data_IF_334621387804
#
_entry.id   IF_334621387804
#
_cell.length_a   1.000
_cell.length_b   1.000
_cell.length_c   1.000
_cell.angle_alpha   90.00
_cell.angle_beta   90.00
_cell.angle_gamma   90.00
#
_symmetry.space_group_name_H-M   'P 1'
#
loop_
_entity.id
_entity.type
_entity.pdbx_description
1 polymer ?
#
# COMPACT_ATOMS: atom_id res chain seq x y z
N UNK A 1 2.33 -21.20 5.76
CA UNK A 1 2.30 -20.76 7.01
C UNK A 1 1.30 -20.78 8.00
N UNK A 2 1.35 -21.22 9.33
CA UNK A 2 0.67 -20.43 10.48
C UNK A 2 0.77 -19.10 10.52
N UNK A 3 -0.30 -18.51 11.04
CA UNK A 3 0.53 -16.82 11.95
C UNK A 3 1.41 -16.80 12.69
N UNK A 4 2.15 -17.82 13.54
CA UNK A 4 3.25 -17.86 14.34
C UNK A 4 4.21 -17.97 13.31
N UNK A 5 4.18 -19.14 12.33
CA UNK A 5 5.33 -18.69 11.18
C UNK A 5 5.31 -17.58 10.49
N UNK A 6 4.79 -17.25 10.34
CA UNK A 6 4.59 -15.56 9.34
C UNK A 6 5.15 -14.41 10.15
N UNK A 7 4.99 -14.61 11.87
CA UNK A 7 5.51 -13.47 12.51
C UNK A 7 7.07 -13.99 12.39
N UNK A 8 7.71 -15.48 12.68
CA UNK A 8 8.73 -16.15 12.85
C UNK A 8 10.09 -15.64 11.83
N UNK A 9 8.97 -15.54 11.01
CA UNK A 9 9.73 -15.41 10.09
C UNK A 9 10.59 -14.08 9.00
N UNK A 10 9.96 -13.10 9.90
CA UNK A 10 10.02 -11.76 10.18
C UNK A 10 11.28 -11.26 11.40
N UNK A 11 11.56 -11.84 11.88
CA UNK A 11 12.32 -12.15 13.03
C UNK A 11 13.73 -12.52 12.81
N UNK A 12 14.84 -11.69 13.04
CA UNK A 12 15.64 -11.71 12.62
C UNK A 12 17.04 -11.75 14.14
N UNK A 13 17.68 -12.55 13.69
CA UNK A 13 18.81 -12.13 15.15
C UNK A 13 20.22 -10.95 14.84
N UNK A 14 20.25 -9.70 15.57
CA UNK A 14 21.16 -9.55 15.28
C UNK A 14 21.90 -9.38 16.69
N UNK A 15 23.36 -9.66 16.76
CA UNK A 15 24.06 -10.21 18.06
C UNK A 15 23.82 -10.53 19.14
N UNK A 16 24.10 -10.21 20.00
CA UNK A 16 23.03 -10.83 21.48
C UNK A 16 21.70 -10.31 21.52
N UNK A 17 20.79 -9.74 20.59
CA UNK A 17 19.11 -9.34 20.62
C UNK A 17 18.93 -9.76 19.09
N UNK A 18 17.32 -9.35 19.42
CA UNK A 18 16.74 -9.59 18.25
C UNK A 18 16.35 -8.22 17.69
N UNK A 19 15.74 -8.81 16.15
CA UNK A 19 15.33 -7.31 14.95
C UNK A 19 14.44 -8.07 14.18
N UNK A 20 14.11 -6.70 13.44
CA UNK A 20 12.61 -7.27 12.40
C UNK A 20 12.81 -6.74 11.35
N UNK A 21 12.65 -7.66 10.33
CA UNK A 21 12.26 -7.46 9.16
C UNK A 21 11.56 -6.71 8.34
N UNK A 22 11.47 -5.95 7.86
CA UNK A 22 10.77 -4.71 6.71
C UNK A 22 11.29 -4.63 5.68
N UNK A 23 10.13 -4.18 4.40
CA UNK A 23 10.75 -3.86 3.37
C UNK A 23 10.51 -2.40 3.38
N UNK A 24 11.61 -1.67 2.54
CA UNK A 24 11.72 -0.41 1.92
C UNK A 24 10.88 -0.27 0.52
N UNK A 25 10.73 0.65 0.51
CA UNK A 25 9.87 0.64 -1.17
C UNK A 25 10.80 0.87 -2.36
N UNK A 26 12.06 -0.16 -2.22
CA UNK A 26 12.65 -0.27 -3.36
C UNK A 26 13.46 -1.63 -3.27
N UNK A 27 14.00 -2.05 -4.40
CA UNK A 27 14.77 -3.29 -4.16
C UNK A 27 16.05 -3.76 -4.05
N UNK A 28 16.32 -2.64 -3.45
CA UNK A 28 18.10 -2.78 -3.34
C UNK A 28 18.33 -2.99 -1.93
N UNK A 29 17.56 -2.99 -0.70
CA UNK A 29 17.63 -3.37 0.44
C UNK A 29 16.29 -3.59 1.19
N UNK A 30 16.31 -4.30 1.97
CA UNK A 30 15.58 -4.05 3.33
C UNK A 30 15.68 -3.61 4.77
N UNK A 31 15.05 -3.65 5.84
CA UNK A 31 15.82 -2.93 6.43
C UNK A 31 15.13 -4.12 7.94
N UNK A 32 16.02 -3.78 8.94
CA UNK A 32 16.08 -4.71 10.27
C UNK A 32 15.92 -3.86 11.09
N UNK A 33 14.79 -3.18 11.80
CA UNK A 33 14.49 -2.56 12.77
C UNK A 33 14.91 -3.08 14.33
N UNK A 34 15.78 -2.78 15.23
CA UNK A 34 16.28 -3.07 16.59
C UNK A 34 16.97 -2.24 17.83
N UNK A 35 16.98 -2.99 18.68
CA UNK A 35 17.40 -1.71 19.68
C UNK A 35 19.15 -0.97 19.12
N UNK A 36 18.87 0.45 20.18
CA UNK A 36 20.59 0.53 19.09
C UNK A 36 21.24 -0.31 20.81
N UNK A 37 20.79 -0.25 21.83
CA UNK A 37 21.96 -0.91 22.79
C UNK A 37 22.46 -2.38 22.11
N UNK A 38 22.01 -2.79 21.22
CA UNK A 38 21.81 -4.44 20.70
C UNK A 38 23.56 -4.28 19.73
N UNK A 39 23.83 -3.07 19.39
CA UNK A 39 25.02 -2.72 18.70
C UNK A 39 25.85 -2.39 19.40
N UNK A 40 26.30 -1.95 20.54
CA UNK A 40 26.75 -0.77 22.13
C UNK A 40 27.84 -1.58 22.24
N UNK A 41 29.10 -1.43 21.66
CA UNK A 41 30.20 -1.64 22.36
C UNK A 41 30.84 -3.34 21.39
N UNK A 42 30.31 -3.30 20.04
CA UNK A 42 30.91 -4.16 19.69
C UNK A 42 30.53 -3.61 17.92
N UNK A 43 32.27 -4.27 17.58
CA UNK A 43 32.77 -3.80 16.00
C UNK A 43 32.57 -4.35 15.01
N UNK A 44 31.80 -5.83 15.02
CA UNK A 44 31.46 -6.55 13.62
C UNK A 44 30.35 -7.21 13.84
N UNK A 45 28.90 -6.67 13.39
CA UNK A 45 28.03 -6.38 13.62
C UNK A 45 27.52 -8.16 13.07
N UNK A 46 27.05 -9.17 13.53
CA UNK A 46 26.00 -10.20 13.02
C UNK A 46 24.86 -10.31 12.82
N UNK A 47 24.38 -10.70 11.80
CA UNK A 47 22.89 -10.19 11.21
C UNK A 47 22.02 -11.54 10.70
N UNK A 48 21.23 -12.67 11.55
CA UNK A 48 20.92 -13.87 10.90
C UNK A 48 19.35 -13.85 11.03
N UNK A 49 19.18 -14.54 9.76
CA UNK A 49 17.57 -14.95 9.33
C UNK A 49 16.98 -16.02 10.55
N UNK A 50 15.88 -15.84 9.83
CA UNK A 50 15.03 -17.25 10.94
C UNK A 50 15.20 -18.43 10.72
N UNK A 51 16.12 -19.16 9.56
CA UNK A 51 16.61 -19.78 9.30
C UNK A 51 18.26 -20.13 9.61
N UNK A 52 18.91 -18.83 10.08
CA UNK A 52 19.94 -18.86 10.68
C UNK A 52 21.18 -18.12 9.50
N UNK A 53 20.54 -18.12 8.45
CA UNK A 53 21.63 -17.73 7.17
C UNK A 53 22.14 -16.32 7.37
N UNK A 54 23.50 -15.79 7.15
CA UNK A 54 23.78 -14.46 7.47
C UNK A 54 23.27 -13.96 6.09
N UNK A 55 22.34 -12.33 6.94
CA UNK A 55 22.41 -11.28 6.14
C UNK A 55 23.06 -9.97 6.41
N UNK A 56 23.62 -10.05 5.13
CA UNK A 56 24.69 -8.86 4.72
C UNK A 56 23.95 -7.47 5.16
N UNK A 57 24.78 -6.56 6.15
CA UNK A 57 24.92 -5.29 6.36
C UNK A 57 25.50 -4.54 5.29
N UNK A 58 24.62 -3.33 4.33
CA UNK A 58 25.14 -2.79 4.09
C UNK A 58 25.45 -0.92 4.36
N UNK A 59 24.92 -0.91 5.39
CA UNK A 59 24.49 0.50 5.88
C UNK A 59 23.82 0.41 7.95
N UNK A 60 24.39 0.72 8.87
CA UNK A 60 23.46 1.43 9.55
C UNK A 60 22.87 2.77 9.81
N UNK A 61 21.53 3.11 10.13
CA UNK A 61 21.24 4.16 9.98
C UNK A 61 20.94 4.90 11.45
N UNK A 62 21.40 5.77 11.86
CA UNK A 62 21.01 6.57 12.95
C UNK A 62 20.19 7.75 13.56
N UNK A 63 19.43 7.75 14.54
CA UNK A 63 19.21 8.97 14.77
C UNK A 63 20.22 10.01 14.80
N UNK A 64 19.83 11.10 14.75
CA UNK A 64 20.88 12.39 14.97
C UNK A 64 20.93 12.66 15.92
N UNK A 65 20.41 13.04 17.08
CA UNK A 65 20.49 12.81 18.53
C UNK A 65 21.55 11.20 19.16
N UNK A 66 22.62 11.02 19.59
CA UNK A 66 23.24 9.85 19.74
C UNK A 66 22.31 8.98 20.76
N UNK A 67 22.14 7.32 21.05
CA UNK A 67 21.81 7.04 21.73
C UNK A 67 22.56 7.05 22.76
N UNK A 68 22.05 7.44 24.39
CA UNK A 68 22.66 7.25 25.80
C UNK A 68 22.04 6.14 26.53
N UNK A 69 23.49 5.22 26.86
CA UNK A 69 23.10 3.81 27.40
C UNK A 69 22.81 4.49 29.07
N UNK A 70 22.94 5.11 29.65
CA UNK A 70 22.47 5.87 31.01
C UNK A 70 21.48 5.91 30.98
N UNK A 71 20.45 6.97 29.95
CA UNK A 71 19.01 6.84 29.74
C UNK A 71 18.06 6.01 28.90
N UNK A 72 18.92 5.87 28.72
CA UNK A 72 18.24 5.16 27.47
C UNK A 72 17.81 5.23 26.24
N UNK A 73 17.84 7.10 26.00
CA UNK A 73 17.28 7.84 24.95
C UNK A 73 17.57 7.49 24.05
N UNK A 74 17.08 7.71 22.72
CA UNK A 74 17.00 7.11 21.90
C UNK A 74 17.72 5.44 21.36
N UNK A 75 17.41 4.84 21.96
CA UNK A 75 17.49 2.95 22.04
C UNK A 75 16.85 2.55 20.73
N UNK A 76 16.97 3.48 19.56
CA UNK A 76 16.39 2.30 18.35
C UNK A 76 17.25 2.89 17.13
N UNK A 77 17.54 1.87 16.25
CA UNK A 77 18.57 2.11 15.02
C UNK A 77 17.63 1.02 14.13
N UNK A 78 18.53 1.31 12.62
CA UNK A 78 17.52 0.69 11.45
C UNK A 78 18.93 0.12 11.06
N UNK A 79 18.81 -1.05 10.51
CA UNK A 79 20.27 -1.97 9.55
C UNK A 79 19.92 -1.62 8.29
N UNK A 80 20.13 -1.28 7.67
CA UNK A 80 20.17 -1.17 5.73
C UNK A 80 20.72 -3.25 5.90
N UNK A 81 20.27 -3.88 5.01
CA UNK A 81 20.35 -4.99 4.56
C UNK A 81 20.36 -5.57 3.37
N UNK A 82 20.96 -6.14 2.72
CA UNK A 82 20.44 -6.91 1.15
C UNK A 82 18.71 -7.29 1.61
N UNK A 83 18.74 -7.06 0.29
CA UNK A 83 17.62 -7.14 0.01
C UNK A 83 16.57 -8.63 -0.03
N UNK A 84 15.59 -8.97 0.69
CA UNK A 84 15.16 -9.93 1.20
C UNK A 84 13.71 -10.34 1.01
N UNK A 85 13.41 -10.52 -0.63
CA UNK A 85 12.19 -11.10 -1.26
C UNK A 85 11.10 -12.13 -0.91
N UNK A 86 11.64 -12.33 0.42
CA UNK A 86 10.40 -13.14 1.12
C UNK A 86 9.42 -12.29 1.97
N UNK A 87 10.10 -11.07 2.47
CA UNK A 87 9.55 -10.21 3.32
C UNK A 87 8.43 -9.86 3.12
N UNK A 88 6.82 -9.61 3.42
CA UNK A 88 5.47 -9.33 3.09
C UNK A 88 5.36 -8.28 4.21
N UNK A 89 5.83 -7.82 5.48
CA UNK A 89 5.57 -7.36 6.35
C UNK A 89 4.30 -6.49 6.35
N UNK A 90 3.47 -6.57 7.11
CA UNK A 90 2.48 -5.21 7.12
C UNK A 90 2.23 -4.68 8.06
N UNK A 91 2.14 -3.32 8.25
CA UNK A 91 2.45 -2.30 9.69
C UNK A 91 1.13 -2.42 10.01
N UNK A 92 0.59 -1.53 11.60
CA UNK A 92 -0.72 -0.82 11.89
C UNK A 92 -0.10 0.09 12.98
N UNK A 93 -0.51 1.71 12.47
CA UNK A 93 -0.40 2.30 13.59
C UNK A 93 -0.19 1.99 15.27
N UNK A 94 0.17 1.97 16.50
CA UNK A 94 0.25 1.95 17.58
C UNK A 94 -1.02 2.80 18.54
N UNK A 95 -1.02 4.17 17.22
CA UNK A 95 -2.07 4.83 18.22
C UNK A 95 -3.44 4.48 18.19
N UNK A 96 -3.61 3.52 16.89
CA UNK A 96 -5.05 3.25 16.37
C UNK A 96 -5.72 1.80 16.62
N UNK A 97 -4.68 1.21 17.86
CA UNK A 97 -5.15 0.54 18.72
C UNK A 97 -5.63 0.71 20.11
N UNK A 98 -6.87 -0.29 20.15
CA UNK A 98 -7.86 0.21 21.05
C UNK A 98 -7.04 -0.77 22.42
N UNK A 99 -7.45 0.42 23.78
CA UNK A 99 -7.17 -0.28 24.82
C UNK A 99 -7.33 -1.43 25.38
N UNK A 100 -6.43 -2.51 25.84
CA UNK A 100 -5.91 -3.82 26.13
C UNK A 100 -6.07 -4.49 24.00
N UNK A 101 -6.13 -4.33 23.54
CA UNK A 101 -6.12 -5.10 22.59
C UNK A 101 -4.90 -5.64 22.49
N UNK A 102 -4.67 -7.40 22.16
CA UNK A 102 -4.32 -8.37 22.28
C UNK A 102 -3.25 -8.26 21.23
N UNK A 103 -1.51 -8.53 21.96
CA UNK A 103 -0.55 -8.00 20.36
C UNK A 103 0.18 -9.58 21.42
N UNK A 104 1.07 -9.63 19.92
CA UNK A 104 2.19 -11.08 20.30
C UNK A 104 3.67 -10.35 20.10
N UNK A 105 4.34 -10.89 20.78
CA UNK A 105 5.42 -10.64 21.14
C UNK A 105 6.65 -11.48 20.95
N UNK A 106 7.24 -11.20 19.79
CA UNK A 106 8.54 -12.49 19.20
C UNK A 106 9.85 -12.31 18.75
N UNK A 107 10.91 -12.58 19.12
CA UNK A 107 12.07 -12.37 19.57
C UNK A 107 13.32 -13.53 19.90
N UNK A 108 14.33 -13.87 20.06
CA UNK A 108 15.32 -14.50 20.50
C UNK A 108 16.07 -14.36 22.01
N UNK A 109 15.11 -15.14 22.88
CA UNK A 109 15.94 -14.93 24.29
C UNK A 109 17.25 -15.76 24.34
N UNK A 110 17.99 -15.13 25.04
CA UNK A 110 19.51 -15.62 25.02
C UNK A 110 19.51 -17.12 24.90
N UNK A 111 19.11 -17.57 26.02
CA UNK A 111 19.08 -19.06 26.89
C UNK A 111 18.25 -20.33 25.90
N UNK A 112 17.74 -19.38 25.04
CA UNK A 112 17.24 -20.34 24.28
C UNK A 112 17.80 -20.37 22.24
N UNK A 113 18.48 -19.76 22.02
CA UNK A 113 19.66 -19.35 20.77
C UNK A 113 20.15 -20.85 20.57
N UNK A 114 20.46 -21.95 21.75
CA UNK A 114 20.91 -23.08 20.87
C UNK A 114 19.61 -24.43 20.88
N UNK A 115 18.88 -24.30 21.53
CA UNK A 115 17.52 -24.74 21.29
C UNK A 115 16.99 -25.17 19.63
N UNK A 116 16.27 -26.06 19.57
CA UNK A 116 15.35 -26.37 18.41
C UNK A 116 14.14 -25.49 17.73
N UNK A 117 14.12 -24.48 18.81
CA UNK A 117 12.86 -23.43 18.99
C UNK A 117 13.44 -22.29 19.40
N UNK A 118 14.75 -21.57 18.60
CA UNK A 118 15.30 -20.69 19.30
C UNK A 118 14.00 -18.92 19.23
N UNK A 119 13.44 -19.11 18.51
CA UNK A 119 12.49 -17.97 18.40
C UNK A 119 11.38 -18.27 19.49
N UNK A 120 11.03 -17.53 20.25
CA UNK A 120 9.95 -17.47 21.03
C UNK A 120 8.72 -16.34 20.89
N UNK A 121 7.84 -17.43 21.51
CA UNK A 121 6.40 -15.93 20.85
C UNK A 121 5.81 -15.80 22.52
N UNK A 122 5.07 -14.83 22.57
CA UNK A 122 4.10 -14.67 23.96
C UNK A 122 3.23 -13.87 23.66
N UNK A 123 2.25 -14.12 23.95
CA UNK A 123 0.86 -13.19 23.93
C UNK A 123 0.96 -12.45 25.04
N UNK A 124 -0.09 -11.33 24.69
CA UNK A 124 -0.04 -10.48 26.16
C UNK A 124 -1.15 -9.47 25.38
N UNK A 125 -1.39 -8.50 26.25
CA UNK A 125 -1.97 -6.69 25.46
C UNK A 125 -1.50 -5.46 25.90
N UNK A 126 -1.89 -4.63 25.21
CA UNK A 126 -1.28 -3.46 25.28
C UNK A 126 -1.96 -2.54 26.59
N UNK A 127 -1.37 -1.94 27.32
CA UNK A 127 -1.57 -1.31 28.52
C UNK A 127 -1.61 0.14 28.17
N UNK A 128 -0.74 0.54 27.40
CA UNK A 128 -0.94 2.39 27.08
C UNK A 128 -0.09 2.38 26.06
N UNK A 129 -0.57 3.54 25.09
CA UNK A 129 0.19 4.16 24.58
C UNK A 129 0.40 5.71 24.53
N UNK A 130 1.91 5.91 24.93
CA UNK A 130 2.03 7.28 24.92
C UNK A 130 3.23 7.64 24.66
N UNK A 131 3.84 8.61 24.16
CA UNK A 131 5.00 9.68 23.18
C UNK A 131 5.68 8.64 22.38
N UNK A 132 4.85 7.76 21.60
CA UNK A 132 5.35 6.96 20.67
C UNK A 132 6.09 5.68 21.41
N UNK A 133 5.81 5.12 22.44
CA UNK A 133 6.13 4.05 23.03
C UNK A 133 5.09 3.59 23.94
N UNK A 134 5.11 1.81 23.60
CA UNK A 134 3.59 1.18 23.58
C UNK A 134 4.66 0.48 24.82
N UNK A 135 3.35 0.55 25.78
CA UNK A 135 3.47 -0.40 27.13
C UNK A 135 2.59 -1.63 26.54
N UNK A 136 3.54 -3.07 26.93
CA UNK A 136 2.58 -3.97 26.74
C UNK A 136 3.13 -4.91 28.13
N UNK A 137 2.13 -5.56 28.22
CA UNK A 137 2.17 -7.04 29.53
C UNK A 137 1.90 -8.05 29.08
N UNK A 138 3.02 -9.18 29.03
CA UNK A 138 3.56 -10.35 28.61
C UNK A 138 2.21 -11.31 29.95
N UNK A 139 1.74 -12.15 29.21
CA UNK A 139 0.89 -12.84 30.19
C UNK A 139 1.85 -14.56 30.05
N UNK A 140 1.46 -14.61 31.28
CA UNK A 140 1.91 -15.83 31.95
C UNK A 140 3.05 -15.38 32.76
N UNK A 141 3.37 -13.95 32.55
CA UNK A 141 4.48 -13.46 33.04
C UNK A 141 5.85 -14.39 33.35
N UNK A 142 6.50 -14.02 32.02
CA UNK A 142 7.86 -14.67 32.04
C UNK A 142 9.17 -13.71 32.79
N UNK A 143 9.92 -14.96 33.56
CA UNK A 143 10.85 -14.31 34.32
C UNK A 143 12.00 -13.38 33.09
N UNK A 144 12.55 -12.78 34.14
CA UNK A 144 14.19 -11.83 32.97
C UNK A 144 14.60 -13.36 32.14
N UNK A 145 14.82 -13.99 33.13
CA UNK A 145 15.97 -15.13 31.79
C UNK A 145 15.07 -15.62 30.95
N UNK A 146 14.10 -15.64 30.40
CA UNK A 146 13.44 -16.20 29.76
C UNK A 146 12.85 -15.22 28.31
N UNK A 147 13.25 -14.00 28.62
CA UNK A 147 12.91 -12.67 27.69
C UNK A 147 14.70 -11.88 27.49
N UNK A 148 15.49 -12.15 28.37
CA UNK A 148 16.48 -11.27 28.09
C UNK A 148 17.01 -12.29 26.74
N UNK A 149 17.99 -11.25 25.72
CA UNK A 149 18.16 -11.06 24.75
C UNK A 149 16.78 -10.72 23.68
N UNK A 150 15.36 -10.41 24.16
CA UNK A 150 14.59 -10.67 22.98
C UNK A 150 14.71 -9.30 22.22
N UNK A 151 15.48 -7.96 23.08
CA UNK A 151 15.44 -6.57 22.73
C UNK A 151 15.84 -6.66 21.25
N UNK A 152 14.94 -5.48 20.43
CA UNK A 152 14.64 -5.39 19.39
C UNK A 152 13.77 -6.41 18.39
N UNK A 153 12.91 -7.10 19.29
CA UNK A 153 11.94 -7.88 18.65
C UNK A 153 10.61 -7.79 18.36
N UNK A 154 9.67 -8.10 17.41
CA UNK A 154 8.47 -7.44 16.90
C UNK A 154 7.47 -7.61 17.64
N UNK A 155 6.70 -6.50 17.89
CA UNK A 155 5.49 -6.54 18.53
C UNK A 155 4.03 -6.62 17.39
N UNK A 156 3.73 -7.48 17.11
CA UNK A 156 2.55 -7.77 16.22
C UNK A 156 0.90 -7.66 17.17
N UNK A 157 0.05 -7.49 16.26
CA UNK A 157 -1.41 -6.60 16.10
C UNK A 157 -1.68 -8.49 15.16
N UNK A 158 -2.94 -8.79 15.59
CA UNK A 158 -3.44 -9.62 14.55
C UNK A 158 -5.36 -9.12 14.43
N UNK A 159 -5.30 -9.04 12.76
CA UNK A 159 -6.69 -8.77 12.76
C UNK A 159 -7.08 -9.63 11.31
N UNK A 160 -8.36 -9.57 11.39
CA UNK A 160 -8.83 -10.26 10.06
C UNK A 160 -8.42 -11.18 9.43
N UNK A 161 -7.33 -12.33 10.54
CA UNK A 161 -6.23 -13.53 9.49
C UNK A 161 -5.14 -12.98 9.28
N UNK A 162 -4.65 -11.19 9.39
CA UNK A 162 -3.37 -10.84 9.13
C UNK A 162 -2.94 -10.23 10.21
N UNK A 163 -1.27 -10.70 10.15
CA UNK A 163 -0.22 -9.71 10.93
C UNK A 163 0.38 -8.46 10.47
N UNK A 164 0.15 -7.60 11.78
CA UNK A 164 1.07 -6.04 11.71
C UNK A 164 1.71 -6.29 12.64
N UNK A 165 2.72 -5.52 11.77
CA UNK A 165 4.19 -4.93 12.91
C UNK A 165 3.44 -3.98 13.61
N UNK A 166 3.43 -3.56 15.00
CA UNK A 166 3.14 -2.10 15.20
C UNK A 166 4.23 -1.81 16.41
N UNK A 167 5.02 -2.24 16.61
CA UNK A 167 6.27 -1.83 17.07
C UNK A 167 7.74 -2.56 17.31
N UNK A 168 8.65 -2.05 18.43
CA UNK A 168 9.86 -2.98 18.54
C UNK A 168 10.07 -3.14 20.37
N UNK A 169 9.66 -3.76 20.59
CA UNK A 169 11.04 -4.19 21.52
C UNK A 169 11.91 -3.90 22.26
N UNK A 170 12.32 -2.96 23.66
CA UNK A 170 13.41 -2.64 23.76
C UNK A 170 14.14 -2.97 25.26
N UNK A 171 13.26 -2.48 26.23
CA UNK A 171 13.09 -3.25 27.86
C UNK A 171 12.44 -3.71 28.40
N UNK A 172 12.46 -3.83 29.72
CA UNK A 172 11.42 -4.18 30.81
C UNK A 172 10.96 -2.63 31.27
N UNK A 173 9.79 -2.65 31.01
CA UNK A 173 9.43 -1.76 32.35
C UNK A 173 9.42 -1.66 33.93
N UNK A 174 10.64 -1.59 34.30
CA UNK A 174 10.75 -1.67 35.56
C UNK A 174 11.99 -1.09 36.37
N UNK A 175 11.47 -0.37 36.95
CA UNK A 175 12.35 0.75 37.76
C UNK A 175 13.61 -0.07 38.68
N UNK A 176 13.35 -0.97 39.19
CA UNK A 176 13.95 -2.10 40.11
C UNK A 176 13.88 -3.21 39.46
N UNK A 177 15.00 -4.49 39.99
CA UNK A 177 15.25 -5.77 39.54
C UNK A 177 13.71 -6.62 39.97
N UNK A 178 13.80 -6.08 41.17
CA UNK A 178 12.53 -6.86 42.17
C UNK A 178 11.19 -6.49 41.64
N UNK A 179 10.96 -5.49 41.10
CA UNK A 179 9.65 -5.96 40.36
C UNK A 179 9.07 -5.67 38.82
N UNK A 180 9.98 -6.75 38.18
CA UNK A 180 10.07 -6.87 36.73
C UNK A 180 8.44 -7.33 37.16
N UNK A 181 7.50 -6.80 36.59
CA UNK A 181 5.81 -7.63 36.07
C UNK A 181 5.76 -8.25 34.76
N UNK A 182 6.89 -8.20 34.19
CA UNK A 182 6.56 -8.83 32.76
C UNK A 182 6.14 -7.83 31.77
N UNK A 183 6.19 -6.37 32.15
CA UNK A 183 5.72 -5.25 31.16
C UNK A 183 6.89 -4.89 30.58
N UNK A 184 7.10 -4.88 29.47
CA UNK A 184 7.73 -4.16 28.57
C UNK A 184 7.72 -2.74 27.77
N UNK A 185 8.41 -1.99 27.74
CA UNK A 185 7.95 -0.89 26.54
C UNK A 185 8.77 -1.07 25.36
N UNK A 186 7.98 -0.65 24.58
CA UNK A 186 8.28 -0.77 22.79
C UNK A 186 8.43 0.72 21.97
N UNK A 187 9.13 0.71 21.09
CA UNK A 187 9.11 1.76 20.01
C UNK A 187 7.77 1.44 19.19
N UNK A 188 7.43 2.27 18.84
CA UNK A 188 6.39 2.72 17.68
C UNK A 188 7.48 2.87 16.72
N UNK A 189 6.58 2.25 15.50
CA UNK A 189 7.22 2.68 14.22
C UNK A 189 7.61 4.00 13.47
N UNK A 190 6.85 5.39 14.36
CA UNK A 190 6.91 6.51 14.11
C UNK A 190 8.84 6.72 14.49
N UNK A 191 9.28 6.02 16.02
CA UNK A 191 10.92 6.44 15.74
C UNK A 191 11.74 5.95 14.27
N UNK A 192 10.87 4.87 13.88
CA UNK A 192 11.82 4.54 12.86
C UNK A 192 11.53 5.57 11.70
N UNK A 193 10.38 5.88 11.32
CA UNK A 193 10.25 6.60 10.19
C UNK A 193 11.03 7.97 10.31
N UNK A 194 11.11 8.58 11.40
CA UNK A 194 12.09 9.64 11.76
C UNK A 194 13.27 9.25 11.58
N UNK A 195 14.41 8.24 11.60
CA UNK A 195 15.71 7.61 11.14
C UNK A 195 15.31 7.50 9.79
N UNK A 196 14.59 7.12 8.85
CA UNK A 196 14.43 6.92 7.62
C UNK A 196 14.78 8.61 6.69
N UNK A 197 13.74 9.20 7.14
CA UNK A 197 13.85 10.53 6.73
C UNK A 197 14.85 11.32 7.36
N UNK A 198 16.06 11.21 8.25
CA UNK A 198 16.65 12.34 8.70
C UNK A 198 18.03 11.38 7.40
N UNK A 199 17.79 10.38 7.26
CA UNK A 199 18.78 9.49 6.34
C UNK A 199 18.61 9.38 5.32
N UNK A 200 17.68 10.37 4.32
CA UNK A 200 17.57 10.65 3.16
C UNK A 200 16.93 8.83 2.64
N UNK A 201 16.59 7.81 3.37
CA UNK A 201 16.21 6.77 3.28
C UNK A 201 15.15 6.49 2.04
N UNK A 202 14.77 5.24 1.53
CA UNK A 202 13.30 4.95 1.18
C UNK A 202 12.64 4.82 1.67
N UNK A 203 11.30 4.62 2.17
CA UNK A 203 10.42 4.81 3.58
C UNK A 203 10.30 3.54 3.32
N UNK A 204 9.83 2.73 4.24
CA UNK A 204 8.91 1.29 4.79
C UNK A 204 7.85 1.53 3.64
N UNK A 205 7.56 0.01 3.39
CA UNK A 205 6.21 0.35 2.56
C UNK A 205 4.86 -0.15 3.12
N UNK A 206 4.22 0.66 2.82
CA UNK A 206 3.00 0.63 3.25
C UNK A 206 2.43 -0.55 2.62
N UNK A 207 1.45 -1.51 3.58
CA UNK A 207 0.78 -2.19 3.07
C UNK A 207 0.39 -2.53 1.83
N UNK A 208 -0.66 -1.35 1.32
CA UNK A 208 -1.61 -1.73 0.03
C UNK A 208 -0.42 -0.73 -1.01
N UNK A 209 0.91 -0.47 -1.09
CA UNK A 209 1.82 -0.16 -1.82
C UNK A 209 2.81 -1.67 -2.03
N UNK A 210 2.75 -2.40 -1.29
CA UNK A 210 3.10 -3.48 -1.20
C UNK A 210 2.84 -4.68 -2.29
N UNK A 211 1.24 -4.69 -2.31
CA UNK A 211 0.72 -5.80 -2.91
C UNK A 211 -0.77 -4.86 -2.97
N UNK A 212 -1.26 -5.54 -4.31
CA UNK A 212 -2.50 -5.52 -4.54
C UNK A 212 -3.52 -5.96 -3.83
N UNK A 213 -3.16 -7.23 -3.28
CA UNK A 213 -4.37 -8.30 -2.48
C UNK A 213 -4.54 -7.62 -0.75
N UNK A 214 -3.78 -6.75 -0.39
CA UNK A 214 -4.33 -5.88 0.34
C UNK A 214 -5.45 -5.20 0.50
N UNK A 215 -5.44 -4.10 -1.25
CA UNK A 215 -6.64 -3.44 -1.39
C UNK A 215 -7.88 -4.14 -2.36
N UNK A 216 -7.79 -5.41 -2.37
CA UNK A 216 -8.70 -6.50 -3.27
C UNK A 216 -9.91 -6.03 -2.72
N UNK A 217 -10.60 -6.04 -1.55
CA UNK A 217 -11.63 -6.06 -0.73
C UNK A 217 -12.68 -4.81 -1.16
N UNK A 218 -11.81 -3.60 -1.34
CA UNK A 218 -11.99 -1.85 -1.86
C UNK A 218 -12.46 -2.13 -2.97
N UNK A 219 -12.62 -2.36 -4.10
CA UNK A 219 -12.77 -2.44 -5.13
C UNK A 219 -14.41 -2.97 -5.69
N UNK A 220 -15.09 -1.94 -6.62
CA UNK A 220 -16.39 -2.33 -6.49
C UNK A 220 -17.54 -2.75 -5.83
N UNK A 221 -17.02 -1.67 -5.30
CA UNK A 221 -17.92 -1.17 -3.76
C UNK A 221 -19.32 -0.79 -4.72
N UNK A 222 -20.01 -1.36 -5.23
CA UNK A 222 -21.08 -0.90 -5.90
C UNK A 222 -22.59 -0.37 -5.22
N UNK A 223 -23.05 0.20 -4.80
CA UNK A 223 -24.39 0.59 -3.97
C UNK A 223 -25.56 0.93 -5.23
N UNK A 224 -26.37 -0.44 -4.65
CA UNK A 224 -27.10 -0.60 -5.41
C UNK A 224 -28.24 -0.57 -4.43
N UNK A 225 -29.70 -0.82 -4.94
CA UNK A 225 -31.16 -1.01 -4.33
C UNK A 225 -31.00 -2.48 -3.84
N UNK A 226 -30.75 -3.26 -4.58
CA UNK A 226 -30.43 -4.39 -3.77
C UNK A 226 -29.28 -5.76 -3.83
N UNK A 227 -28.31 -5.39 -3.10
CA UNK A 227 -27.46 -6.24 -3.68
C UNK A 227 -26.78 -8.06 -4.42
N UNK A 228 -28.09 -8.55 -3.47
CA UNK A 228 -28.63 -9.71 -4.57
C UNK A 228 -28.67 -9.38 -5.95
N UNK A 229 -28.40 -8.94 -6.72
CA UNK A 229 -28.90 -8.06 -8.32
C UNK A 229 -27.31 -8.79 -8.65
N UNK A 230 -26.62 -8.07 -8.26
CA UNK A 230 -25.44 -8.03 -8.53
C UNK A 230 -24.49 -8.81 -7.88
N UNK A 231 -24.85 -9.41 -6.93
CA UNK A 231 -23.95 -10.69 -6.38
C UNK A 231 -23.27 -11.39 -7.03
N UNK A 232 -23.86 -12.25 -8.05
CA UNK A 232 -22.89 -13.26 -8.72
C UNK A 232 -21.71 -12.44 -9.81
N UNK A 233 -22.20 -10.98 -10.10
CA UNK A 233 -21.05 -10.12 -10.87
C UNK A 233 -20.14 -9.76 -10.09
N UNK A 234 -20.24 -9.09 -8.78
CA UNK A 234 -19.39 -9.28 -7.80
C UNK A 234 -18.51 -10.10 -7.56
N UNK A 235 -19.18 -11.20 -6.95
CA UNK A 235 -18.15 -12.45 -6.88
C UNK A 235 -17.47 -12.93 -8.06
N UNK A 236 -17.81 -12.65 -9.34
CA UNK A 236 -17.09 -12.67 -10.51
C UNK A 236 -15.74 -12.02 -10.79
N UNK A 237 -16.10 -10.52 -10.79
CA UNK A 237 -15.23 -9.27 -10.51
C UNK A 237 -13.89 -9.70 -9.62
N UNK A 238 -14.38 -9.86 -8.49
CA UNK A 238 -13.43 -10.34 -7.43
C UNK A 238 -12.35 -11.54 -7.67
N UNK A 239 -13.18 -13.21 -8.24
CA UNK A 239 -12.51 -14.05 -8.41
C UNK A 239 -11.41 -13.60 -9.75
N UNK A 240 -11.73 -12.68 -10.70
CA UNK A 240 -11.13 -11.93 -11.32
C UNK A 240 -10.16 -11.40 -11.32
N UNK A 241 -10.07 -10.39 -10.35
CA UNK A 241 -9.38 -9.30 -9.58
C UNK A 241 -7.98 -10.76 -8.54
N UNK A 242 -8.73 -11.50 -8.18
CA UNK A 242 -7.75 -12.66 -7.78
C UNK A 242 -6.79 -13.50 -8.40
N UNK A 243 -7.62 -13.71 -9.72
CA UNK A 243 -6.60 -14.36 -10.71
C UNK A 243 -5.45 -13.56 -11.05
N UNK A 244 -5.96 -12.14 -11.88
CA UNK A 244 -5.12 -11.27 -12.40
C UNK A 244 -3.54 -10.92 -11.68
N UNK A 245 -4.05 -10.43 -9.96
CA UNK A 245 -2.76 -10.41 -9.33
C UNK A 245 -2.09 -11.76 -8.62
N UNK A 246 -2.64 -12.65 -8.43
CA UNK A 246 -2.11 -14.37 -8.20
C UNK A 246 -1.07 -14.42 -10.00
N UNK A 247 -1.56 -13.92 -10.88
CA UNK A 247 -0.94 -14.27 -12.39
C UNK A 247 0.35 -12.89 -12.48
N UNK A 248 0.75 -12.14 -11.54
CA UNK A 248 2.22 -11.51 -11.52
C UNK A 248 1.56 -9.84 -11.75
N UNK A 249 0.76 -9.37 -11.29
CA UNK A 249 0.81 -8.13 -11.53
C UNK A 249 1.43 -7.45 -10.62
N UNK A 250 2.45 -6.36 -10.73
CA UNK A 250 3.11 -5.99 -10.25
C UNK A 250 2.92 -5.27 -9.17
N UNK A 251 3.68 -5.25 -7.83
CA UNK A 251 3.18 -4.41 -6.85
C UNK A 251 3.12 -2.39 -7.16
N UNK A 252 2.08 -2.27 -6.52
CA UNK A 252 1.47 -0.71 -6.99
C UNK A 252 2.83 0.56 -6.54
N UNK A 253 3.78 0.33 -5.77
CA UNK A 253 4.51 0.85 -5.73
C UNK A 253 5.65 1.13 -6.93
N UNK A 254 5.89 -0.24 -7.52
CA UNK A 254 6.51 -0.36 -9.29
C UNK A 254 6.24 0.78 -10.06
N UNK A 255 4.62 0.78 -10.54
CA UNK A 255 3.55 1.09 -10.95
C UNK A 255 4.05 3.21 -10.60
N UNK A 256 3.71 3.05 -9.24
CA UNK A 256 4.04 4.38 -8.54
C UNK A 256 5.37 4.73 -8.96
N UNK A 257 6.44 4.13 -8.82
CA UNK A 257 7.70 4.63 -9.16
C UNK A 257 7.87 4.71 -10.82
N UNK A 258 7.40 4.03 -11.46
CA UNK A 258 7.12 4.31 -13.14
C UNK A 258 6.16 5.30 -13.66
N UNK A 259 5.41 5.87 -13.09
CA UNK A 259 4.45 6.96 -13.58
C UNK A 259 4.97 8.13 -12.93
N UNK A 260 4.83 7.92 -11.30
CA UNK A 260 4.95 9.18 -10.45
C UNK A 260 4.00 10.13 -10.36
N UNK A 261 3.89 11.32 -11.14
CA UNK A 261 2.94 12.48 -10.40
C UNK A 261 2.01 12.57 -11.77
N UNK A 262 2.33 11.68 -12.79
CA UNK A 262 1.74 11.47 -14.23
C UNK A 262 0.62 10.80 -13.97
N UNK A 263 0.28 10.09 -12.64
CA UNK A 263 -1.13 9.03 -12.06
C UNK A 263 -1.93 10.14 -11.36
N UNK A 264 -1.57 11.63 -11.30
CA UNK A 264 -2.38 12.35 -10.74
C UNK A 264 -3.05 13.29 -11.64
N UNK A 265 -4.31 14.30 -11.67
CA UNK A 265 -4.38 15.29 -12.22
C UNK A 265 -3.81 16.83 -11.82
N UNK A 266 -3.90 16.68 -10.60
CA UNK A 266 -2.73 17.79 -9.60
C UNK A 266 -1.69 17.18 -9.32
N UNK A 267 -0.18 17.39 -10.15
CA UNK A 267 0.95 17.73 -9.90
C UNK A 267 1.80 18.50 -8.49
N UNK A 268 0.87 18.79 -7.54
CA UNK A 268 1.28 19.95 -7.12
C UNK A 268 1.08 19.21 -5.62
N UNK A 269 0.30 18.09 -5.46
CA UNK A 269 0.43 17.23 -4.52
C UNK A 269 0.88 15.65 -4.67
N UNK A 270 1.73 15.56 -4.33
CA UNK A 270 2.56 14.31 -4.40
C UNK A 270 2.58 13.47 -3.35
N UNK A 271 1.78 13.74 -2.23
CA UNK A 271 1.50 12.95 -1.58
C UNK A 271 0.44 12.06 -1.31
N UNK A 272 -0.35 12.59 -2.28
CA UNK A 272 -1.53 11.56 -2.82
C UNK A 272 -0.99 10.34 -3.52
N UNK A 273 0.14 10.39 -4.18
CA UNK A 273 0.77 8.99 -4.86
C UNK A 273 0.40 7.90 -3.54
N UNK A 274 0.78 7.92 -2.39
CA UNK A 274 0.97 7.09 -1.36
C UNK A 274 -0.92 6.48 -0.61
N UNK A 275 -1.18 7.31 -1.51
CA UNK A 275 -3.58 6.95 -0.98
C UNK A 275 -3.85 5.70 -1.03
N UNK A 276 -4.42 5.00 -0.27
CA UNK A 276 -5.04 3.76 -0.30
C UNK A 276 -6.12 4.42 -1.39
N UNK A 277 -6.69 5.10 -1.56
CA UNK A 277 -7.86 5.38 -2.56
C UNK A 277 -7.65 5.53 -4.00
N UNK A 278 -5.73 5.99 -4.30
CA UNK A 278 -5.57 6.13 -5.62
C UNK A 278 -5.20 4.24 -6.16
N UNK A 279 -5.05 4.24 -4.95
CA UNK A 279 -4.34 2.98 -5.43
C UNK A 279 -5.35 1.64 -5.46
N UNK A 280 -6.79 1.82 -4.87
CA UNK A 280 -7.85 1.08 -5.27
C UNK A 280 -8.91 1.35 -6.56
N UNK A 281 -8.22 2.82 -6.76
CA UNK A 281 -8.95 3.03 -8.16
C UNK A 281 -8.62 2.68 -9.27
N UNK A 282 -7.05 2.43 -8.90
CA UNK A 282 -5.89 2.31 -10.01
C UNK A 282 -6.45 0.68 -9.83
N UNK A 283 -6.43 -0.10 -8.95
CA UNK A 283 -6.95 -1.83 -9.14
C UNK A 283 -7.94 -2.08 -9.95
N UNK A 284 -9.10 -1.38 -9.85
CA UNK A 284 -10.07 -1.32 -10.43
C UNK A 284 -10.10 -0.99 -12.11
N UNK A 285 -9.33 0.17 -12.20
CA UNK A 285 -9.19 0.33 -13.53
C UNK A 285 -8.59 -0.75 -14.04
N UNK A 286 -7.33 -1.72 -13.61
CA UNK A 286 -6.14 -2.35 -14.30
C UNK A 286 -7.45 -3.32 -14.39
N UNK A 287 -7.91 -3.95 -13.41
CA UNK A 287 -9.44 -5.29 -13.54
C UNK A 287 -10.23 -4.46 -15.13
N UNK A 288 -10.73 -3.77 -15.35
CA UNK A 288 -11.56 -3.11 -16.26
C UNK A 288 -11.13 -3.32 -17.42
N UNK A 289 -10.19 -2.92 -17.67
CA UNK A 289 -8.55 -2.54 -18.76
C UNK A 289 -8.95 -4.38 -19.33
N UNK A 290 -8.32 -5.03 -18.53
CA UNK A 290 -8.36 -6.99 -18.44
C UNK A 290 -9.47 -7.11 -19.05
N UNK A 291 -10.68 -7.32 -18.54
CA UNK A 291 -11.59 -7.78 -18.84
C UNK A 291 -12.11 -7.23 -20.21
N UNK A 292 -11.92 -5.92 -20.36
CA UNK A 292 -12.37 -4.98 -21.99
C UNK A 292 -11.48 -5.90 -22.83
N UNK A 293 -10.21 -6.13 -22.97
CA UNK A 293 -9.24 -6.85 -23.86
C UNK A 293 -9.01 -7.94 -23.39
N UNK A 294 -9.98 -9.33 -22.78
CA UNK A 294 -9.85 -10.12 -22.82
C UNK A 294 -8.57 -11.01 -22.29
N UNK A 295 -8.18 -10.69 -21.24
CA UNK A 295 -6.92 -10.88 -20.97
C UNK A 295 -7.05 -11.34 -19.59
N UNK A 296 -6.01 -12.59 -19.39
CA UNK A 296 -5.46 -12.85 -17.75
C UNK A 296 -4.64 -12.93 -17.27
N UNK A 297 -3.88 -11.98 -17.60
CA UNK A 297 -2.26 -11.73 -16.43
C UNK A 297 -2.17 -10.21 -17.31
N UNK A 298 -2.05 -9.66 -15.62
CA UNK A 298 -2.06 -7.78 -15.65
C UNK A 298 -0.30 -7.58 -15.62
N UNK A 299 0.29 -7.77 -16.05
CA UNK A 299 2.06 -8.07 -15.96
C UNK A 299 2.92 -6.58 -16.17
N UNK A 300 3.95 -5.71 -15.95
CA UNK A 300 4.52 -5.04 -16.54
C UNK A 300 4.40 -4.27 -17.96
N UNK A 301 4.28 -5.43 -18.50
CA UNK A 301 4.47 -5.25 -20.57
C UNK A 301 2.89 -5.14 -20.22
N UNK A 302 1.68 -5.63 -20.24
CA UNK A 302 0.54 -5.16 -20.40
C UNK A 302 0.38 -4.12 -20.02
N UNK A 303 0.51 -3.22 -18.93
CA UNK A 303 0.17 -2.34 -18.32
C UNK A 303 0.98 -1.11 -18.89
N UNK A 304 2.38 -1.08 -19.43
CA UNK A 304 2.83 -0.51 -20.54
C UNK A 304 2.27 -0.45 -22.13
N UNK A 305 1.46 -1.42 -22.49
CA UNK A 305 0.61 -1.42 -23.81
C UNK A 305 -0.48 -0.97 -23.89
N UNK A 306 -1.07 -0.59 -22.53
CA UNK A 306 -2.21 0.30 -22.25
C UNK A 306 -1.88 1.38 -22.36
N UNK A 307 -1.07 1.93 -21.70
CA UNK A 307 -0.76 3.62 -21.30
C UNK A 307 -1.17 4.85 -22.36
N UNK A 308 -1.24 4.19 -23.17
CA UNK A 308 -0.82 5.00 -24.28
C UNK A 308 -2.57 5.10 -24.72
N UNK A 309 -3.67 4.19 -24.60
CA UNK A 309 -4.92 3.82 -25.38
C UNK A 309 -5.60 3.87 -24.13
N UNK A 310 -5.47 3.90 -22.73
CA UNK A 310 -6.20 3.87 -21.63
C UNK A 310 -5.56 4.33 -20.40
N UNK A 311 -5.42 5.92 -19.68
CA UNK A 311 -4.72 5.84 -18.68
C UNK A 311 -5.92 6.54 -17.39
N UNK A 312 -5.47 5.78 -16.17
CA UNK A 312 -6.53 6.76 -15.27
C UNK A 312 -5.57 7.57 -14.44
N UNK A 313 -6.44 8.84 -14.29
CA UNK A 313 -5.68 9.89 -13.05
C UNK A 313 -6.71 9.89 -12.26
N UNK A 314 -5.47 10.46 -11.09
CA UNK A 314 -6.47 10.48 -9.58
C UNK A 314 -6.52 11.72 -9.16
N UNK A 315 -7.36 12.42 -8.50
CA UNK A 315 -7.52 13.41 -7.66
C UNK A 315 -7.99 13.26 -6.31
N UNK A 316 -7.40 13.71 -4.81
CA UNK A 316 -8.60 13.80 -3.80
C UNK A 316 -9.25 14.53 -4.07
N UNK A 317 -9.47 15.56 -4.70
CA UNK A 317 -10.25 17.23 -4.85
C UNK A 317 -12.06 15.82 -5.46
N UNK A 318 -12.69 16.27 -4.60
CA UNK A 318 -13.98 16.48 -4.50
C UNK A 318 -15.11 17.05 -5.23
N UNK A 319 -14.49 17.86 -6.01
CA UNK A 319 -15.16 18.91 -6.87
C UNK A 319 -15.17 18.47 -8.11
N UNK A 320 -16.43 18.76 -9.00
CA UNK A 320 -17.04 18.28 -10.16
C UNK A 320 -15.78 18.20 -10.95
N UNK A 321 -15.35 17.04 -11.34
CA UNK A 321 -14.24 17.07 -12.77
C UNK A 321 -14.60 17.54 -14.23
N UNK A 322 -15.68 18.02 -13.94
CA UNK A 322 -16.18 18.61 -15.43
C UNK A 322 -15.85 19.79 -15.77
N UNK A 323 -15.27 20.68 -14.12
CA UNK A 323 -14.76 22.03 -14.07
C UNK A 323 -13.18 21.81 -14.70
N UNK A 324 -12.63 20.86 -14.43
CA UNK A 324 -11.03 20.79 -15.20
C UNK A 324 -11.03 19.94 -16.43
N UNK A 325 -11.38 20.58 -17.34
CA UNK A 325 -11.80 19.67 -18.63
C UNK A 325 -10.33 20.35 -19.79
N UNK A 326 -10.05 21.29 -19.27
CA UNK A 326 -8.95 22.40 -20.35
C UNK A 326 -7.59 21.61 -20.14
N UNK A 327 -7.73 21.14 -18.65
CA UNK A 327 -5.90 20.64 -18.30
C UNK A 327 -6.23 18.95 -18.68
N UNK A 328 -7.46 18.08 -18.08
CA UNK A 328 -7.76 16.86 -18.59
C UNK A 328 -7.29 16.64 -20.05
N UNK A 329 -7.71 17.86 -21.09
CA UNK A 329 -7.43 17.43 -22.30
C UNK A 329 -5.99 17.92 -22.76
N UNK A 330 -5.56 18.77 -22.04
CA UNK A 330 -4.44 18.84 -22.34
C UNK A 330 -3.30 17.46 -21.89
N UNK A 331 -3.22 16.63 -20.52
CA UNK A 331 -2.97 15.96 -19.85
C UNK A 331 -3.33 14.77 -21.17
N UNK A 332 -4.49 14.22 -21.51
CA UNK A 332 -4.36 13.42 -22.47
C UNK A 332 -4.23 13.70 -23.95
N UNK A 333 -3.83 14.89 -24.35
CA UNK A 333 -3.07 14.91 -25.32
C UNK A 333 -1.45 14.70 -25.03
N UNK A 334 -0.74 15.02 -24.29
CA UNK A 334 0.68 14.72 -23.49
C UNK A 334 0.47 13.30 -23.81
N UNK A 335 -0.13 12.21 -22.91
CA UNK A 335 -0.46 10.99 -22.55
C UNK A 335 -0.60 9.91 -23.44
N UNK A 336 -1.80 9.93 -24.34
CA UNK A 336 -2.74 9.24 -25.00
C UNK A 336 -2.25 9.72 -26.17
N UNK A 337 -2.27 8.43 -27.06
CA UNK A 337 -2.58 8.18 -28.28
C UNK A 337 -3.76 8.33 -29.27
N UNK A 338 -3.72 8.86 -30.49
CA UNK A 338 -5.38 9.42 -30.81
C UNK A 338 -6.30 8.03 -30.82
N UNK A 339 -7.77 8.53 -30.29
CA UNK A 339 -8.78 7.75 -30.04
C UNK A 339 -8.49 6.83 -28.20
N UNK A 340 -7.74 7.54 -27.98
CA UNK A 340 -7.42 6.98 -26.34
C UNK A 340 -8.46 7.54 -25.42
N UNK A 341 -8.44 7.13 -24.13
CA UNK A 341 -9.46 7.19 -22.90
C UNK A 341 -8.81 7.76 -22.11
N UNK A 342 -9.02 8.65 -21.49
CA UNK A 342 -8.72 9.03 -20.22
C UNK A 342 -9.80 8.66 -19.10
N UNK A 343 -9.49 8.38 -17.98
CA UNK A 343 -10.48 7.88 -16.54
C UNK A 343 -10.17 8.51 -15.97
N UNK A 344 -10.56 9.62 -15.44
CA UNK A 344 -10.64 10.04 -14.10
C UNK A 344 -11.40 9.67 -12.68
N UNK A 345 -10.39 9.34 -11.62
CA UNK A 345 -10.99 8.95 -10.15
C UNK A 345 -10.91 9.88 -9.11
N UNK A 346 -11.67 10.31 -8.64
CA UNK A 346 -12.71 11.42 -7.33
C UNK A 346 -13.34 10.95 -6.27
N UNK A 347 -13.46 11.15 -5.24
CA UNK A 347 -14.52 11.52 -4.46
C UNK A 347 -15.79 11.82 -4.65
N UNK A 348 -15.82 12.16 -6.07
CA UNK A 348 -17.01 12.91 -6.46
C UNK A 348 -18.38 11.45 -6.80
N UNK A 349 -19.08 11.40 -5.56
CA UNK A 349 -19.93 10.28 -5.92
C UNK A 349 -21.12 10.62 -7.01
N UNK A 350 -20.86 11.81 -7.14
CA UNK A 350 -22.39 12.08 -8.05
C UNK A 350 -21.42 12.40 -9.87
N UNK A 351 -20.41 12.18 -9.43
CA UNK A 351 -19.84 11.86 -11.10
C UNK A 351 -20.24 11.63 -12.18
N UNK A 352 -20.70 12.31 -13.17
CA UNK A 352 -20.77 11.97 -14.48
C UNK A 352 -20.24 10.92 -15.09
N UNK A 353 -20.46 10.04 -16.06
CA UNK A 353 -19.67 9.22 -17.17
C UNK A 353 -19.08 10.45 -17.47
N UNK A 354 -19.58 10.76 -18.77
CA UNK A 354 -19.12 11.79 -19.81
C UNK A 354 -19.47 12.98 -19.31
N UNK A 355 -18.81 14.33 -19.73
CA UNK A 355 -19.03 15.53 -20.22
C UNK A 355 -20.09 15.85 -20.96
N UNK A 356 -20.86 16.86 -20.86
CA UNK A 356 -21.75 17.17 -21.53
C UNK A 356 -21.40 17.70 -22.99
N UNK A 357 -22.03 17.55 -24.37
CA UNK A 357 -21.29 17.70 -25.69
C UNK A 357 -20.86 19.14 -25.88
N UNK A 358 -21.77 20.20 -25.02
CA UNK A 358 -21.72 21.27 -25.20
C UNK A 358 -20.36 21.87 -24.56
N UNK A 359 -20.72 21.49 -23.40
CA UNK A 359 -19.66 21.75 -22.56
C UNK A 359 -17.86 21.73 -23.08
N UNK A 360 -18.02 20.03 -23.51
CA UNK A 360 -16.67 19.94 -24.28
C UNK A 360 -16.37 20.49 -25.37
N UNK A 361 -17.49 20.64 -26.17
CA UNK A 361 -16.80 21.03 -27.58
C UNK A 361 -16.70 22.66 -27.53
N UNK A 362 -17.50 23.34 -26.40
CA UNK A 362 -16.61 25.03 -26.08
C UNK A 362 -15.61 25.02 -25.18
N UNK A 363 -14.98 23.96 -24.16
CA UNK A 363 -13.53 23.85 -23.75
C UNK A 363 -12.19 23.78 -25.16
N UNK A 364 -12.98 22.31 -26.14
CA UNK A 364 -12.05 21.74 -27.27
C UNK A 364 -11.66 23.42 -28.30
N UNK A 365 -12.79 24.16 -28.51
CA UNK A 365 -12.64 25.53 -29.70
C UNK A 365 -11.94 26.38 -29.04
N UNK A 366 -12.17 26.62 -27.16
CA UNK A 366 -11.05 27.33 -26.70
C UNK A 366 -9.58 26.88 -26.55
N UNK A 367 -9.20 25.83 -26.41
CA UNK A 367 -7.60 25.16 -26.38
C UNK A 367 -7.08 25.19 -27.81
N UNK A 368 -7.74 24.94 -28.82
CA UNK A 368 -7.34 24.98 -30.18
C UNK A 368 -6.78 26.33 -30.74
N UNK A 369 -7.48 27.12 -29.85
CA UNK A 369 -7.09 28.47 -30.54
C UNK A 369 -5.63 29.14 -30.26
N UNK A 370 -4.54 29.18 -31.63
CA UNK A 370 -3.30 29.63 -31.65
C UNK A 370 -3.01 31.16 -31.38
N UNK A 371 -2.64 31.48 -30.75
CA UNK A 371 -2.81 33.13 -30.19
C UNK A 371 -2.25 33.93 -31.34
N UNK A 372 -1.30 33.26 -32.45
CA UNK A 372 -0.47 33.97 -33.20
C UNK A 372 -0.18 33.89 -34.70
N UNK A 373 -1.31 32.46 -35.46
CA UNK A 373 -0.89 32.24 -36.90
C UNK A 373 -2.68 32.12 -37.38
N UNK A 374 -2.31 32.89 -38.56
CA UNK A 374 -4.12 32.92 -38.87
C UNK A 374 -4.99 32.00 -39.01
N UNK A 375 -6.56 32.03 -39.33
CA UNK A 375 -7.12 31.98 -38.46
C UNK A 375 -7.86 30.63 -38.99
N UNK A 376 -7.45 29.76 -40.03
CA UNK A 376 -7.98 28.83 -40.82
C UNK A 376 -7.62 27.19 -41.05
N UNK A 377 -6.33 26.72 -40.50
CA UNK A 377 -5.14 25.97 -40.89
C UNK A 377 -5.42 25.29 -39.58
N UNK A 378 -4.60 25.54 -38.59
CA UNK A 378 -4.13 24.80 -37.58
C UNK A 378 -5.15 24.31 -36.73
N UNK A 379 -6.00 25.79 -36.11
CA UNK A 379 -7.28 25.20 -34.96
C UNK A 379 -7.76 24.22 -35.69
N UNK A 380 -8.20 23.77 -37.02
CA UNK A 380 -9.07 22.62 -37.41
C UNK A 380 -8.16 21.50 -36.90
N UNK A 381 -6.79 20.96 -37.15
CA UNK A 381 -6.09 20.08 -36.85
C UNK A 381 -6.17 19.52 -35.27
N UNK A 382 -5.84 20.31 -34.68
CA UNK A 382 -5.68 21.23 -33.21
C UNK A 382 -7.02 20.61 -32.93
N UNK A 383 -8.15 20.86 -33.04
CA UNK A 383 -9.41 20.65 -32.44
C UNK A 383 -10.02 19.38 -33.11
N UNK A 384 -9.19 18.47 -34.42
CA UNK A 384 -9.69 17.37 -34.55
C UNK A 384 -8.70 16.45 -33.20
N UNK A 385 -7.81 16.52 -32.85
CA UNK A 385 -6.91 16.08 -31.43
C UNK A 385 -7.75 15.77 -31.08
N UNK A 386 -8.50 16.97 -30.17
CA UNK A 386 -8.70 17.04 -28.75
C UNK A 386 -10.25 16.29 -29.34
N UNK A 387 -10.69 16.39 -29.88
CA UNK A 387 -12.03 15.72 -30.53
C UNK A 387 -12.04 13.95 -30.29
N UNK A 388 -10.69 13.56 -30.35
CA UNK A 388 -10.34 12.01 -30.61
C UNK A 388 -10.39 11.55 -29.45
N UNK A 389 -10.07 11.98 -28.36
CA UNK A 389 -9.83 11.77 -26.76
C UNK A 389 -11.37 11.62 -26.26
N UNK A 390 -11.51 10.43 -25.49
CA UNK A 390 -12.40 10.15 -24.71
C UNK A 390 -12.33 10.14 -23.33
N UNK A 391 -12.97 11.15 -22.63
CA UNK A 391 -13.06 11.49 -21.85
C UNK A 391 -14.22 11.13 -20.31
N UNK A 392 -13.48 10.21 -19.26
CA UNK A 392 -14.90 9.49 -18.41
C UNK A 392 -14.48 9.31 -17.04
N UNK A 393 -15.11 9.48 -15.92
CA UNK A 393 -14.69 9.17 -14.81
C UNK A 393 -15.45 7.51 -13.99
N UNK A 394 -14.34 7.35 -13.20
CA UNK A 394 -14.87 5.73 -12.56
C UNK A 394 -15.70 5.42 -12.03
N UNK A 395 -16.30 6.61 -10.96
CA UNK A 395 -17.88 6.73 -10.66
C UNK A 395 -18.86 7.07 -11.14
N UNK A 396 -18.54 7.92 -12.20
CA UNK A 396 -19.48 7.48 -13.78
C UNK A 396 -19.81 6.13 -14.24
N UNK A 397 -18.72 5.40 -14.24
CA UNK A 397 -18.72 4.38 -15.11
C UNK A 397 -19.45 3.37 -14.07
N UNK A 398 -19.27 2.92 -12.77
CA UNK A 398 -19.68 2.20 -11.81
C UNK A 398 -21.67 2.49 -11.96
N UNK A 399 -21.56 3.63 -12.04
CA UNK A 399 -23.57 4.36 -11.64
C UNK A 399 -24.07 3.38 -12.94
N UNK A 400 -23.20 3.63 -14.62
CA UNK A 400 -24.20 3.56 -15.77
C UNK A 400 -24.11 2.10 -16.18
N UNK A 401 -22.54 1.68 -15.86
CA UNK A 401 -22.58 0.09 -16.30
C UNK A 401 -23.29 -0.84 -15.16
N UNK A 402 -23.15 -0.49 -13.85
CA UNK A 402 -23.42 -1.27 -12.66
C UNK A 402 -24.97 -0.96 -12.23
N UNK A 403 -24.98 -0.03 -11.66
CA UNK A 403 -25.99 0.34 -10.85
C UNK A 403 -27.36 0.76 -11.31
N UNK A 404 -27.10 1.84 -12.14
CA UNK A 404 -28.35 1.87 -12.62
C UNK A 404 -29.14 0.83 -13.56
N UNK A 405 -28.10 -0.40 -13.91
CA UNK A 405 -28.50 -1.54 -14.93
C UNK A 405 -28.93 -2.99 -13.76
N UNK A 406 -28.59 -2.63 -12.67
CA UNK A 406 -29.33 -3.99 -11.49
C UNK A 406 -30.17 -4.90 -11.50
N UNK A 407 -30.87 -4.34 -12.57
CA UNK A 407 -31.80 -5.28 -12.76
C UNK A 407 -31.64 -5.71 -14.00
N UNK A 408 -31.32 -5.86 -14.84
CA UNK A 408 -30.20 -6.27 -15.87
C UNK A 408 -29.44 -7.21 -16.10
N UNK A 409 -29.17 -7.26 -14.95
CA UNK A 409 -27.63 -8.47 -14.28
C UNK A 409 -28.29 -9.34 -13.41
N UNK A 410 -29.81 -8.99 -12.70
CA UNK A 410 -30.69 -10.32 -12.10
C UNK A 410 -31.43 -11.35 -13.32
N UNK A 411 -31.43 -10.64 -14.46
CA UNK A 411 -32.32 -11.41 -15.35
C UNK A 411 -31.21 -12.41 -16.29
N UNK A 412 -30.18 -12.81 -16.05
CA UNK A 412 -28.57 -12.78 -16.84
C UNK A 412 -28.50 -13.90 -15.94
N UNK A 413 -28.13 -15.10 -16.17
CA UNK A 413 -26.88 -16.30 -15.93
C UNK A 413 -25.95 -15.62 -15.11
N UNK A 414 -25.76 -16.70 -13.70
CA UNK A 414 -24.72 -16.06 -13.06
C UNK A 414 -23.13 -15.77 -13.80
N UNK A 415 -22.55 -14.89 -13.19
CA UNK A 415 -21.29 -15.32 -13.33
C UNK A 415 -20.30 -14.70 -14.85
N UNK A 416 -20.33 -15.34 -15.74
CA UNK A 416 -19.79 -15.35 -17.29
C UNK A 416 -20.49 -14.20 -17.90
N UNK A 417 -22.57 -14.05 -18.39
CA UNK A 417 -23.24 -13.90 -18.55
C UNK A 417 -23.20 -11.96 -18.19
N UNK A 418 -22.73 -12.26 -17.08
CA UNK A 418 -22.74 -10.59 -16.65
C UNK A 418 -21.37 -10.11 -16.30
N UNK A 419 -20.74 -10.48 -16.27
CA UNK A 419 -19.46 -10.03 -17.12
C UNK A 419 -19.05 -9.81 -18.17
N UNK A 420 -19.97 -10.52 -19.22
CA UNK A 420 -20.01 -10.42 -20.75
C UNK A 420 -20.54 -9.01 -20.90
N UNK A 421 -21.91 -9.04 -20.23
CA UNK A 421 -22.65 -7.54 -20.04
C UNK A 421 -22.04 -6.53 -19.87
N UNK A 422 -21.39 -6.85 -18.23
CA UNK A 422 -20.64 -5.20 -18.64
C UNK A 422 -19.37 -5.32 -19.21
N UNK A 423 -19.03 -5.56 -19.57
CA UNK A 423 -17.73 -5.98 -20.86
C UNK A 423 -18.27 -4.77 -22.04
N UNK A 424 -19.78 -5.11 -22.62
CA UNK A 424 -20.15 -4.26 -23.51
C UNK A 424 -20.93 -3.45 -22.85
N UNK A 425 -21.39 -2.63 -21.80
CA UNK A 425 -21.53 -1.74 -21.71
C UNK A 425 -20.12 -0.46 -21.31
N UNK A 426 -19.39 -1.44 -20.88
CA UNK A 426 -17.93 -0.47 -21.08
C UNK A 426 -17.64 -0.41 -22.44
N UNK A 427 -17.81 -1.39 -23.27
CA UNK A 427 -16.93 -1.10 -24.49
C UNK A 427 -17.49 0.16 -25.29
N UNK A 428 -19.29 0.15 -24.68
CA UNK A 428 -19.69 1.39 -25.31
C UNK A 428 -19.36 2.91 -25.16
N UNK A 429 -18.74 2.82 -23.57
CA UNK A 429 -18.44 4.16 -23.39
C UNK A 429 -16.68 3.95 -23.61
N UNK A 430 -15.71 3.31 -23.55
CA UNK A 430 -14.33 3.13 -23.34
C UNK A 430 -13.59 3.13 -25.47
N UNK A 431 -14.20 2.04 -25.50
CA UNK A 431 -14.41 2.06 -27.03
C UNK A 431 -14.69 2.44 -27.97
#
# INVERSE_FOLDING_TARGET
>A
MTVSEIMQSYCIRVNGGSGVLVNAMTQKYSYVLTAAHVLDGITAHEVLDYQGNPVEILEILRHSAPFDLTTLSNDYVILKVSFQAYVAQKIFNAEELQHSAGLTFVGYPQGERASQTPIKVYDGHITNVNDDLIFFTINGMPSKSEIEGMSGGGMYFHKDGQVFLTGVEFRMDASDEKHQYSRVQCHSLQKFYEIIEINKSAPMIPAHLECFSSIREMIFAFNVIDQNNIYHLKAALDRFADSLIASGMPPPYEVMTQYNLQLLVDSTRPDELKTQELWTAYLEFLVICALMDNIGVTNVEYIKSIERKRRLLYTSDGTNWISRLDELLKIARKLLDKDGTLIVASPDAAAKHLPPSFVLDRVITNIAVVPNQGPFSIDAVESSIYTSFKLTHLEGLRKICVIDSEFEYKGLPSGMAQLQLLKDKLNEIIK
#
